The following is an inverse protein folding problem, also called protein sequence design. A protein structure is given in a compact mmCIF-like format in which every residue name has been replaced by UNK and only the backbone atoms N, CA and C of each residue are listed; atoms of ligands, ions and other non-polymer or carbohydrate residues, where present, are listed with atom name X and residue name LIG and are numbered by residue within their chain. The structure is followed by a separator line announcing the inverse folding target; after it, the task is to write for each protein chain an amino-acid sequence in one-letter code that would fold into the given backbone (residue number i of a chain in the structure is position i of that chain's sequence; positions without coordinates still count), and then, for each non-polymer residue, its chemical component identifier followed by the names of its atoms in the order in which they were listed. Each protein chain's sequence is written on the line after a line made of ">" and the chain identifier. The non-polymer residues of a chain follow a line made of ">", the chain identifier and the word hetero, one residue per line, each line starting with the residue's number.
data_IF_479437165471
#
_entry.id   IF_479437165471
#
_cell.length_a   1.000
_cell.length_b   1.000
_cell.length_c   1.000
_cell.angle_alpha   90.00
_cell.angle_beta   90.00
_cell.angle_gamma   90.00
#
_symmetry.space_group_name_H-M   'P 1'
#
loop_
_entity.id
_entity.type
_entity.pdbx_description
1 polymer ?
#
# COMPACT_ATOMS: atom_id res chain seq x y z
N UNK A 1 -0.66 -5.71 -10.77
CA UNK A 1 -0.84 -5.37 -9.61
C UNK A 1 -1.86 -3.58 -9.60
N UNK A 2 -3.28 -3.83 -8.93
CA UNK A 2 -4.21 -2.71 -9.65
C UNK A 2 -4.10 -2.17 -7.98
N UNK A 3 -4.11 -0.73 -8.18
CA UNK A 3 -4.78 0.02 -6.69
C UNK A 3 -6.33 -0.34 -6.14
N UNK A 4 -6.47 -0.56 -5.38
CA UNK A 4 -7.39 -1.12 -4.28
C UNK A 4 -8.06 0.41 -3.60
N UNK A 5 -7.17 1.31 -2.60
CA UNK A 5 -7.67 1.26 -2.23
C UNK A 5 -6.38 2.91 -1.37
N UNK A 6 -6.44 3.55 -0.95
CA UNK A 6 -5.49 4.64 -0.35
C UNK A 6 -5.89 4.61 1.31
N UNK A 7 -4.48 4.88 2.14
CA UNK A 7 -4.95 5.43 3.58
C UNK A 7 -5.53 6.96 3.86
N UNK A 8 -6.03 6.96 5.02
CA UNK A 8 -6.83 8.08 5.36
C UNK A 8 -5.81 9.34 5.13
N UNK A 9 -4.68 9.33 5.10
CA UNK A 9 -4.17 10.59 4.48
C UNK A 9 -3.12 10.60 3.32
N UNK A 10 -3.46 9.86 2.29
CA UNK A 10 -3.37 9.68 0.86
C UNK A 10 -1.40 9.04 0.76
N UNK A 11 -1.04 8.71 1.79
CA UNK A 11 0.75 8.96 1.67
C UNK A 11 0.80 7.03 1.50
N UNK A 12 -0.41 6.26 1.66
CA UNK A 12 0.00 4.91 1.21
C UNK A 12 -1.11 4.24 1.26
N UNK A 13 -0.68 3.24 -0.22
CA UNK A 13 -1.75 2.67 -0.98
C UNK A 13 -1.71 1.30 -1.23
N UNK A 14 -2.66 1.08 -1.26
CA UNK A 14 -3.20 -0.58 -1.39
C UNK A 14 -3.30 -1.39 -2.74
N UNK A 15 -2.49 -2.57 -2.68
CA UNK A 15 -2.51 -2.38 -4.38
C UNK A 15 -3.11 -4.31 -3.85
N UNK A 16 -3.58 -4.59 -5.04
CA UNK A 16 -3.97 -6.25 -5.15
C UNK A 16 -3.17 -6.88 -6.75
N UNK A 17 -2.46 -8.01 -6.29
CA UNK A 17 -1.80 -8.43 -7.69
C UNK A 17 -2.57 -9.34 -7.75
N UNK A 18 -3.27 -9.58 -9.16
CA UNK A 18 -4.14 -11.04 -9.19
C UNK A 18 -3.41 -12.25 -9.72
N UNK A 19 -2.26 -11.91 -10.50
CA UNK A 19 -1.19 -12.61 -10.69
C UNK A 19 -0.72 -13.67 -9.39
N UNK A 20 -0.50 -13.42 -8.45
CA UNK A 20 -0.07 -13.33 -7.21
C UNK A 20 -0.87 -13.98 -6.08
N UNK A 21 -2.06 -13.60 -6.41
CA UNK A 21 -3.33 -13.49 -5.65
C UNK A 21 -2.81 -13.37 -4.16
N UNK A 22 -2.35 -11.45 -4.35
CA UNK A 22 -1.47 -11.17 -2.90
C UNK A 22 -1.80 -9.40 -3.02
N UNK A 23 -1.77 -9.40 -1.51
CA UNK A 23 -2.06 -7.74 -1.33
C UNK A 23 -0.53 -6.97 -1.06
N UNK A 24 -0.32 -5.76 -1.96
CA UNK A 24 0.92 -5.26 -1.70
C UNK A 24 0.54 -3.74 -1.09
N UNK A 25 1.48 -3.01 0.16
CA UNK A 25 1.09 -1.90 0.41
C UNK A 25 2.20 -1.07 -0.13
N UNK A 26 2.30 -0.19 -0.83
CA UNK A 26 2.95 1.54 -1.74
C UNK A 26 3.33 2.36 -0.22
N UNK A 27 4.29 2.31 0.65
CA UNK A 27 5.06 3.43 1.35
C UNK A 27 6.00 3.87 0.87
N UNK A 28 5.93 5.20 1.94
CA UNK A 28 7.21 6.60 1.24
C UNK A 28 8.07 6.37 2.31
N UNK A 29 8.35 5.45 3.19
CA UNK A 29 9.69 5.71 4.58
C UNK A 29 10.27 7.15 4.99
N UNK A 30 11.07 7.31 3.45
CA UNK A 30 11.69 8.31 3.35
C UNK A 30 11.07 9.22 2.58
N UNK A 31 9.38 9.73 2.48
CA UNK A 31 9.22 10.83 2.22
C UNK A 31 9.55 12.44 2.60
N UNK A 32 10.05 12.41 3.49
CA UNK A 32 10.62 13.81 3.83
C UNK A 32 11.88 13.91 3.52
N UNK A 33 12.72 13.59 2.40
CA UNK A 33 13.67 13.60 1.50
C UNK A 33 13.09 14.40 0.67
N UNK A 34 13.99 15.95 0.81
CA UNK A 34 13.50 16.32 -0.99
C UNK A 34 13.73 15.67 -1.66
N UNK A 35 13.16 14.87 -3.13
CA UNK A 35 12.80 14.25 -4.19
C UNK A 35 11.60 13.44 -3.84
N UNK A 36 11.42 13.01 -2.54
CA UNK A 36 10.40 12.02 -2.83
C UNK A 36 11.06 10.12 -2.60
N UNK A 37 11.22 9.93 -1.65
CA UNK A 37 11.90 8.91 -1.41
C UNK A 37 11.82 7.46 -2.10
N UNK A 38 12.54 6.69 -2.54
CA UNK A 38 12.29 5.18 -2.88
C UNK A 38 10.60 4.61 -2.49
N UNK A 39 10.18 4.82 -3.25
CA UNK A 39 8.72 3.75 -2.89
C UNK A 39 8.85 2.47 -2.41
N UNK A 40 8.63 1.77 -1.06
CA UNK A 40 8.69 0.61 -0.51
C UNK A 40 7.64 0.10 -0.96
N UNK A 41 7.47 -1.30 -1.51
CA UNK A 41 6.53 -2.39 -1.56
C UNK A 41 6.41 -2.96 -0.57
N UNK A 42 5.75 -3.39 0.31
CA UNK A 42 5.78 -4.67 1.18
C UNK A 42 4.23 -5.63 0.64
N UNK A 43 4.58 -6.96 0.75
CA UNK A 43 3.32 -7.45 1.00
C UNK A 43 3.01 -7.43 2.20
N UNK A 44 1.56 -7.42 2.14
CA UNK A 44 0.54 -7.56 3.52
C UNK A 44 -0.25 -8.46 3.45
N UNK A 45 -1.21 -9.05 4.90
CA UNK A 45 -1.97 -10.49 4.81
C UNK A 45 -3.48 -9.02 4.18
N UNK A 46 -4.20 -10.15 4.26
CA UNK A 46 -5.96 -9.96 3.75
C UNK A 46 -6.04 -9.18 5.06
N UNK A 47 -6.26 -9.54 6.02
CA UNK A 47 -6.29 -9.47 7.28
C UNK A 47 -6.01 -7.85 7.72
N UNK A 48 -4.77 -7.26 7.60
CA UNK A 48 -4.31 -6.31 7.84
C UNK A 48 -4.62 -5.37 6.67
N UNK A 49 -4.78 -5.74 5.22
CA UNK A 49 -5.18 -4.71 4.12
C UNK A 49 -6.88 -4.29 4.88
N UNK A 50 -7.69 -5.20 5.04
CA UNK A 50 -9.02 -4.65 5.51
C UNK A 50 -9.05 -3.93 6.58
N UNK A 51 -8.25 -4.15 7.83
CA UNK A 51 -8.02 -3.82 9.34
C UNK A 51 -7.53 -2.37 8.74
N UNK A 52 -6.45 -1.98 7.72
CA UNK A 52 -6.11 -0.67 8.03
C UNK A 52 -6.55 0.10 7.23
N UNK A 53 -6.97 -0.20 5.71
CA UNK A 53 -7.73 0.49 4.36
C UNK A 53 -9.26 0.48 4.86
N UNK A 54 -10.18 0.13 5.25
CA UNK A 54 -11.55 -0.09 5.54
C UNK A 54 -11.81 -0.79 4.48
N UNK A 55 -11.86 -1.76 3.97
CA UNK A 55 -11.93 -2.36 2.86
C UNK A 55 -13.16 -3.54 3.56
N UNK A 56 -13.93 -3.64 2.75
CA UNK A 56 -15.37 -4.81 3.29
C UNK A 56 -15.20 -5.56 2.19
#
# INVERSE_FOLDING_TARGET
>A
MKLIANDQNGWEQLYYDEAAEAYFEKTYPDGEMQGGGEPYWRPISKEEAFTKYVIE
#
